data_IF_573529441058
#
_entry.id   IF_573529441058
#
_cell.length_a   1.000
_cell.length_b   1.000
_cell.length_c   1.000
_cell.angle_alpha   90.00
_cell.angle_beta   90.00
_cell.angle_gamma   90.00
#
_symmetry.space_group_name_H-M   'P 1'
#
loop_
_entity.id
_entity.type
_entity.pdbx_description
1 polymer ?
#
# COMPACT_ATOMS: atom_id res chain seq x y z
N UNK A 1 -2.21 -9.65 21.79
CA UNK A 1 -1.52 -8.34 21.06
C UNK A 1 -2.18 -8.69 19.59
N UNK A 2 -2.89 -8.16 18.96
CA UNK A 2 -3.16 -8.20 17.85
C UNK A 2 -2.39 -7.29 16.41
N UNK A 3 -1.84 -8.65 15.94
CA UNK A 3 -0.95 -8.24 14.96
C UNK A 3 -1.15 -7.17 13.77
N UNK A 4 -0.99 -6.20 13.84
CA UNK A 4 -1.69 -5.22 12.72
C UNK A 4 -1.55 -5.53 11.48
N UNK A 5 -2.39 -5.67 10.41
CA UNK A 5 -2.40 -6.66 8.88
C UNK A 5 -1.65 -6.00 8.06
N UNK A 6 -1.60 -4.11 8.35
CA UNK A 6 -0.61 -3.30 7.97
C UNK A 6 0.84 -3.49 8.06
N UNK A 7 0.91 -4.24 9.03
CA UNK A 7 2.84 -4.01 9.85
C UNK A 7 3.10 -5.46 8.01
N UNK A 8 3.68 -5.40 7.55
CA UNK A 8 3.98 -6.27 6.37
C UNK A 8 5.44 -6.24 6.30
N UNK A 9 6.20 -7.11 5.90
CA UNK A 9 7.78 -6.97 5.38
C UNK A 9 7.56 -7.67 3.79
N UNK A 10 8.66 -6.62 3.50
CA UNK A 10 9.07 -6.75 1.96
C UNK A 10 8.87 -7.92 0.85
N UNK A 11 9.19 -8.88 1.44
CA UNK A 11 9.33 -10.41 1.17
C UNK A 11 7.88 -10.82 0.84
N UNK A 12 6.85 -10.44 2.00
CA UNK A 12 5.66 -10.79 2.19
C UNK A 12 4.85 -9.68 0.48
N UNK A 13 5.05 -8.85 0.94
CA UNK A 13 4.96 -7.64 -0.44
C UNK A 13 5.27 -8.31 -1.95
N UNK A 14 6.35 -8.24 -2.14
CA UNK A 14 7.36 -9.06 -3.25
C UNK A 14 6.42 -10.08 -3.50
N UNK A 15 5.82 -10.68 -2.86
CA UNK A 15 5.70 -12.40 -2.81
C UNK A 15 4.23 -11.95 -4.13
N UNK A 16 3.41 -11.32 -3.29
CA UNK A 16 1.72 -10.43 -3.49
C UNK A 16 2.01 -9.60 -4.64
N UNK A 17 2.72 -8.86 -4.84
CA UNK A 17 2.48 -7.23 -5.70
C UNK A 17 3.84 -7.22 -6.89
N UNK A 18 4.44 -8.60 -6.92
CA UNK A 18 6.12 -8.42 -7.34
C UNK A 18 7.06 -7.07 -7.96
N UNK A 19 6.93 -5.98 -6.29
CA UNK A 19 7.49 -5.11 -6.15
C UNK A 19 7.52 -4.83 -4.57
N UNK A 20 8.71 -4.58 -4.57
CA UNK A 20 9.21 -3.75 -2.60
C UNK A 20 8.64 -2.80 -2.26
N UNK A 21 8.17 -2.99 -0.82
CA UNK A 21 7.31 -1.47 -0.30
C UNK A 21 8.18 -0.61 -0.61
N UNK A 22 8.76 -0.44 -0.90
CA UNK A 22 10.19 1.39 -1.26
C UNK A 22 9.18 1.65 -2.97
N UNK A 23 8.76 0.81 -3.48
CA UNK A 23 8.47 1.32 -4.86
C UNK A 23 6.79 1.59 -5.15
N UNK A 24 6.37 0.89 -3.93
CA UNK A 24 4.65 1.33 -3.63
C UNK A 24 4.40 2.66 -3.10
N UNK A 25 5.20 2.78 -2.15
CA UNK A 25 5.48 4.16 -1.41
C UNK A 25 5.81 5.34 -2.29
N UNK A 26 7.03 5.09 -3.16
CA UNK A 26 7.01 6.04 -4.06
C UNK A 26 6.02 6.35 -5.09
N UNK A 27 5.37 4.97 -5.85
CA UNK A 27 3.50 5.09 -6.54
C UNK A 27 2.67 6.05 -5.99
N UNK A 28 2.54 5.32 -4.88
CA UNK A 28 1.48 6.30 -3.33
C UNK A 28 2.18 8.08 -3.55
N UNK A 29 3.59 8.67 -3.53
CA UNK A 29 3.90 9.74 -3.33
C UNK A 29 3.49 10.66 -4.27
N UNK A 30 3.79 9.84 -5.55
CA UNK A 30 3.57 10.23 -6.76
C UNK A 30 2.39 10.39 -7.37
N UNK A 31 1.26 9.69 -6.81
CA UNK A 31 -0.07 9.86 -6.70
C UNK A 31 -1.00 10.46 -6.16
N UNK A 32 0.09 11.41 -4.81
CA UNK A 32 -0.52 12.13 -4.01
C UNK A 32 -1.54 11.48 -2.78
N UNK A 33 -1.35 9.85 -2.60
CA UNK A 33 -2.11 9.35 -1.80
C UNK A 33 -2.48 9.81 -0.28
N UNK A 34 -1.81 10.90 0.46
CA UNK A 34 -1.87 11.36 1.44
C UNK A 34 -2.67 12.23 1.62
N UNK A 35 -3.31 13.05 0.29
CA UNK A 35 -4.67 13.98 0.44
C UNK A 35 -5.81 13.32 -0.21
N UNK A 36 -5.35 12.31 -0.24
CA UNK A 36 -6.80 11.24 -1.40
C UNK A 36 -7.68 10.77 -0.44
N UNK A 37 -8.51 10.26 -0.53
CA UNK A 37 -9.57 9.05 -0.14
C UNK A 37 -9.20 7.74 -0.13
N UNK A 38 -8.91 6.99 1.24
CA UNK A 38 -8.40 5.56 0.82
C UNK A 38 -9.31 5.13 -0.44
N UNK A 39 -9.89 5.02 -0.64
CA UNK A 39 -10.91 4.57 -1.82
C UNK A 39 -10.36 4.49 -3.13
N UNK A 40 -9.87 5.76 -3.22
CA UNK A 40 -9.02 6.84 -4.40
C UNK A 40 -7.66 6.16 -5.00
N UNK A 41 -7.18 5.53 -4.13
CA UNK A 41 -5.81 5.21 -3.86
C UNK A 41 -5.84 3.90 -4.00
N UNK A 42 -6.55 2.78 -3.18
CA UNK A 42 -6.74 1.27 -3.67
C UNK A 42 -7.13 1.18 -5.12
N UNK A 43 -8.06 2.04 -5.20
CA UNK A 43 -8.18 2.21 -6.76
C UNK A 43 -6.54 2.09 -7.63
N UNK A 44 -6.35 2.84 -7.83
CA UNK A 44 -5.24 3.51 -8.21
C UNK A 44 -4.28 2.05 -8.31
N UNK A 45 -4.28 1.65 -6.88
CA UNK A 45 -2.76 0.12 -6.51
C UNK A 45 -3.52 -0.70 -7.34
N UNK A 46 -5.16 -1.30 -7.43
CA UNK A 46 -5.75 -2.02 -8.28
C UNK A 46 -5.74 -1.78 -9.66
N UNK A 47 -5.38 -0.93 -10.61
CA UNK A 47 -4.75 -0.50 -11.77
C UNK A 47 -3.14 -0.36 -11.88
N UNK A 48 -2.79 -0.34 -11.47
CA UNK A 48 -1.15 -1.41 -11.48
C UNK A 48 -1.02 -2.72 -11.19
N UNK A 49 -2.30 -3.32 -10.46
CA UNK A 49 -1.98 -4.41 -10.50
C UNK A 49 -2.30 -5.28 -9.48
N UNK A 50 -2.78 -4.75 -8.37
CA UNK A 50 -1.95 -4.73 -7.25
C UNK A 50 -3.65 -5.78 -6.54
N UNK A 51 -3.46 -6.26 -6.10
CA UNK A 51 -4.36 -7.55 -5.32
C UNK A 51 -5.24 -6.62 -4.46
N UNK A 52 -6.74 -6.41 -4.41
CA UNK A 52 -7.70 -5.50 -2.86
C UNK A 52 -7.21 -5.22 -2.20
N UNK A 53 -6.72 -6.38 -1.66
CA UNK A 53 -6.14 -7.11 0.20
C UNK A 53 -5.23 -6.15 -0.22
N UNK A 54 -4.13 -6.16 -0.67
CA UNK A 54 -2.49 -5.67 -0.57
C UNK A 54 -2.90 -3.85 -1.16
N UNK A 55 -3.62 -4.15 -1.97
CA UNK A 55 -3.83 -1.91 -2.10
C UNK A 55 -4.23 -1.99 -1.06
N UNK A 56 -5.25 -2.17 0.06
CA UNK A 56 -5.94 -1.71 1.24
C UNK A 56 -4.60 -1.95 2.28
N UNK A 57 -3.52 -2.93 2.31
CA UNK A 57 -2.78 -3.21 3.10
C UNK A 57 -1.42 -1.76 3.02
N UNK A 58 -1.07 -1.96 1.72
CA UNK A 58 -0.59 -0.86 1.75
C UNK A 58 -1.04 0.77 1.82
N UNK A 59 -1.84 1.05 1.58
CA UNK A 59 -2.19 2.28 1.60
C UNK A 59 -2.75 2.90 3.18
N UNK A 60 -2.89 1.99 4.20
CA UNK A 60 -2.88 1.99 5.39
C UNK A 60 -1.58 2.07 5.85
N UNK A 61 -0.72 0.93 5.65
CA UNK A 61 0.71 1.12 5.79
C UNK A 61 1.20 2.51 5.83
N UNK A 62 1.06 3.03 4.34
CA UNK A 62 1.70 4.29 3.68
C UNK A 62 0.94 5.46 4.50
N UNK A 63 -0.21 5.55 5.09
CA UNK A 63 -0.80 6.83 6.14
C UNK A 63 0.17 6.64 7.09
N UNK A 64 -0.11 5.03 8.03
CA UNK A 64 0.53 4.96 9.38
C UNK A 64 1.68 5.44 9.02
N UNK A 65 2.60 5.40 8.40
CA UNK A 65 4.41 5.81 8.31
C UNK A 65 4.22 7.56 8.36
N UNK A 66 3.04 8.14 8.29
CA UNK A 66 3.11 9.68 8.16
C UNK A 66 2.16 10.12 8.76
N UNK A 67 1.54 9.82 9.68
CA UNK A 67 0.99 10.04 11.00
C UNK A 67 2.01 10.40 12.42
#
# INVERSE_FOLDING_TARGET
>A
MKSDYWNVSDEQVIEKTAKPLAHWDKVLDAFGASGKKSMEVVAHLQSQGVPRYWARTLTTRYLKMRE
#
